data_IF_166478874890
#
_entry.id   IF_166478874890
#
_cell.length_a   1.000
_cell.length_b   1.000
_cell.length_c   1.000
_cell.angle_alpha   90.00
_cell.angle_beta   90.00
_cell.angle_gamma   90.00
#
_symmetry.space_group_name_H-M   'P 1'
#
loop_
_entity.id
_entity.type
_entity.pdbx_description
1 polymer ?
#
# COMPACT_ATOMS: atom_id res chain seq x y z
N UNK A 1 24.93 -22.24 -43.19
CA UNK A 1 24.47 -21.71 -42.08
C UNK A 1 23.26 -22.97 -41.30
N UNK A 2 23.59 -23.59 -40.30
CA UNK A 2 23.55 -24.74 -40.16
C UNK A 2 22.22 -24.59 -38.97
N UNK A 3 21.69 -25.88 -38.95
CA UNK A 3 20.37 -25.76 -38.61
C UNK A 3 20.38 -25.68 -37.05
N UNK A 4 21.00 -26.01 -36.38
CA UNK A 4 21.98 -25.65 -35.18
C UNK A 4 21.50 -24.02 -34.77
N UNK A 5 22.64 -23.07 -35.92
CA UNK A 5 23.03 -21.83 -35.61
C UNK A 5 21.27 -21.14 -35.41
N UNK A 6 20.36 -21.63 -36.24
CA UNK A 6 18.70 -21.12 -37.34
C UNK A 6 18.23 -21.51 -35.67
N UNK A 7 18.22 -22.69 -35.04
CA UNK A 7 17.90 -23.02 -33.67
C UNK A 7 17.86 -21.95 -32.32
N UNK A 8 19.49 -21.73 -32.23
CA UNK A 8 20.67 -21.36 -31.10
C UNK A 8 19.68 -19.48 -31.35
N UNK A 9 19.59 -18.88 -32.37
CA UNK A 9 18.87 -17.81 -32.80
C UNK A 9 17.81 -17.17 -32.50
N UNK A 10 17.00 -18.21 -33.03
CA UNK A 10 15.27 -18.41 -32.39
C UNK A 10 15.05 -18.35 -31.15
N UNK A 11 15.99 -19.28 -30.13
CA UNK A 11 16.02 -19.46 -29.01
C UNK A 11 15.94 -18.48 -27.98
N UNK A 12 17.23 -17.47 -28.64
CA UNK A 12 17.85 -16.17 -27.96
C UNK A 12 16.82 -15.03 -27.97
N UNK A 13 16.54 -15.01 -29.15
CA UNK A 13 15.05 -13.86 -29.71
C UNK A 13 13.81 -14.35 -28.42
N UNK A 14 13.09 -15.78 -28.23
CA UNK A 14 12.23 -15.96 -27.84
C UNK A 14 12.53 -15.52 -26.17
N UNK A 15 13.80 -15.48 -25.74
CA UNK A 15 14.36 -15.46 -24.42
C UNK A 15 14.31 -13.52 -24.40
N UNK A 16 14.51 -13.34 -25.76
CA UNK A 16 14.69 -11.74 -25.20
C UNK A 16 13.43 -11.63 -25.04
N UNK A 17 12.27 -11.99 -25.43
CA UNK A 17 10.89 -11.28 -26.03
C UNK A 17 10.04 -11.91 -24.44
N UNK A 18 10.92 -12.99 -23.56
CA UNK A 18 10.34 -13.51 -22.66
C UNK A 18 10.59 -12.43 -21.33
N UNK A 19 11.69 -12.18 -21.41
CA UNK A 19 12.49 -11.06 -20.67
C UNK A 19 11.87 -9.75 -20.65
N UNK A 20 11.97 -9.44 -21.93
CA UNK A 20 11.05 -7.83 -21.70
C UNK A 20 9.60 -8.03 -21.41
N UNK A 21 8.60 -8.74 -21.45
CA UNK A 21 7.47 -9.19 -20.82
C UNK A 21 7.18 -9.41 -19.75
N UNK A 22 8.42 -9.99 -18.93
CA UNK A 22 8.40 -9.90 -17.53
C UNK A 22 8.73 -8.96 -16.98
N UNK A 23 9.86 -7.85 -17.52
CA UNK A 23 10.04 -6.14 -17.15
C UNK A 23 9.03 -5.58 -17.33
N UNK A 24 8.33 -5.65 -17.86
CA UNK A 24 6.69 -4.78 -18.37
C UNK A 24 5.69 -5.21 -17.28
N UNK A 25 5.57 -6.70 -17.50
CA UNK A 25 4.61 -7.21 -15.76
C UNK A 25 5.12 -6.86 -14.57
N UNK A 26 6.58 -6.84 -14.64
CA UNK A 26 7.27 -5.96 -12.96
C UNK A 26 6.64 -4.81 -12.87
N UNK A 27 6.78 -4.01 -14.11
CA UNK A 27 6.63 -2.49 -13.61
C UNK A 27 5.25 -2.56 -13.22
N UNK A 28 4.20 -3.12 -14.09
CA UNK A 28 2.96 -2.83 -14.28
C UNK A 28 2.50 -3.23 -12.21
N UNK A 29 2.98 -4.21 -11.77
CA UNK A 29 2.93 -4.54 -10.29
C UNK A 29 3.07 -3.96 -9.85
N UNK A 30 4.14 -3.08 -9.73
CA UNK A 30 5.02 -1.82 -8.91
C UNK A 30 4.16 -0.73 -8.73
N UNK A 31 3.51 -0.40 -9.96
CA UNK A 31 2.63 0.64 -9.95
C UNK A 31 1.50 0.24 -9.34
N UNK A 32 0.43 -0.77 -9.71
CA UNK A 32 -0.55 -0.99 -8.90
C UNK A 32 -0.15 -1.40 -7.64
N UNK A 33 0.93 -1.89 -6.98
CA UNK A 33 1.19 -1.76 -5.32
C UNK A 33 1.17 -0.33 -4.95
N UNK A 34 1.72 0.22 -5.53
CA UNK A 34 1.74 1.89 -5.25
C UNK A 34 0.45 2.64 -5.26
N UNK A 35 -0.43 2.45 -6.49
CA UNK A 35 -1.53 2.86 -6.26
C UNK A 35 -2.50 2.61 -5.39
N UNK A 36 -2.50 0.76 -5.03
CA UNK A 36 -2.95 0.71 -4.12
C UNK A 36 -2.71 1.20 -2.58
N UNK A 37 -1.37 1.58 -2.17
CA UNK A 37 -0.92 1.99 -1.02
C UNK A 37 -1.22 3.12 -0.84
N UNK A 38 -1.33 4.01 -1.81
CA UNK A 38 -1.76 5.43 -1.99
C UNK A 38 -3.61 5.82 -1.77
N UNK A 39 -4.51 5.10 -2.35
CA UNK A 39 -5.45 4.81 -1.99
C UNK A 39 -6.00 4.35 -0.53
N UNK A 40 -4.74 3.18 -0.02
CA UNK A 40 -5.36 2.93 1.31
C UNK A 40 -5.21 3.81 2.14
N UNK A 41 -3.94 4.17 2.25
CA UNK A 41 -3.12 5.85 3.16
C UNK A 41 -4.46 6.87 2.58
N UNK A 42 -4.91 7.28 1.39
CA UNK A 42 -6.23 8.24 1.60
C UNK A 42 -7.06 7.95 2.46
N UNK A 43 -7.93 6.62 2.09
CA UNK A 43 -9.01 5.93 2.55
C UNK A 43 -8.86 5.79 4.71
N UNK A 44 -7.76 5.49 4.85
CA UNK A 44 -7.35 5.74 6.36
C UNK A 44 -7.28 7.05 6.77
N UNK A 45 -6.63 8.33 5.95
CA UNK A 45 -6.45 9.57 6.95
C UNK A 45 -8.23 10.10 6.50
N UNK A 46 -9.39 9.39 5.29
CA UNK A 46 -10.29 9.95 5.65
C UNK A 46 -11.14 9.76 6.48
N UNK A 47 -11.14 8.12 6.77
CA UNK A 47 -11.68 7.80 8.06
C UNK A 47 -11.22 8.45 9.39
N UNK A 48 -10.09 9.07 9.70
CA UNK A 48 -9.52 9.46 10.84
C UNK A 48 -10.16 10.78 11.04
N UNK A 49 -10.55 11.44 9.87
CA UNK A 49 -10.75 12.92 9.58
C UNK A 49 -11.98 12.99 10.19
N UNK A 50 -12.97 12.02 9.43
CA UNK A 50 -14.52 11.64 10.02
C UNK A 50 -14.66 11.67 11.35
N UNK A 51 -14.15 10.69 12.03
CA UNK A 51 -14.61 10.03 12.92
C UNK A 51 -13.83 10.93 14.38
N UNK A 52 -12.63 12.03 13.81
CA UNK A 52 -12.71 13.08 14.88
C UNK A 52 -13.69 14.57 14.82
N UNK A 53 -14.07 14.35 13.57
CA UNK A 53 -15.40 15.33 13.66
C UNK A 53 -16.34 14.76 13.95
N UNK A 54 -16.64 13.69 14.45
CA UNK A 54 -18.08 13.25 15.15
C UNK A 54 -17.74 13.02 16.62
N UNK A 55 -16.17 13.19 16.71
CA UNK A 55 -15.80 13.17 18.84
C UNK A 55 -16.27 15.00 18.84
N UNK A 56 -15.93 15.34 17.85
CA UNK A 56 -15.78 16.74 18.62
C UNK A 56 -17.50 17.67 17.92
N UNK A 57 -17.91 17.25 17.59
CA UNK A 57 -19.91 17.12 17.36
C UNK A 57 -20.27 16.41 18.37
N UNK A 58 -19.70 15.91 19.22
CA UNK A 58 -20.71 14.96 20.40
C UNK A 58 -21.37 13.61 19.87
N UNK A 59 -21.21 13.15 18.49
CA UNK A 59 -21.96 12.44 18.46
C UNK A 59 -21.44 11.59 18.77
N UNK A 60 -20.51 11.34 19.33
CA UNK A 60 -19.25 9.94 19.76
C UNK A 60 -18.74 10.18 21.07
N UNK A 61 -19.04 9.51 21.94
CA UNK A 61 -18.19 10.36 23.82
C UNK A 61 -17.03 10.11 23.26
N UNK A 62 -16.45 10.99 24.17
CA UNK A 62 -14.85 11.23 23.66
C UNK A 62 -14.49 9.92 24.55
N UNK A 63 -14.82 9.56 25.88
CA UNK A 63 -14.17 8.77 26.85
C UNK A 63 -14.29 7.70 26.55
N UNK A 64 -15.26 6.97 25.87
CA UNK A 64 -15.19 5.36 24.57
C UNK A 64 -14.46 5.66 23.98
N UNK A 65 -13.99 6.98 23.50
CA UNK A 65 -13.13 6.92 22.50
C UNK A 65 -12.07 7.02 22.23
N UNK A 66 -11.31 8.12 23.57
CA UNK A 66 -10.27 7.61 24.75
C UNK A 66 -9.82 6.52 24.61
N UNK A 67 -10.57 5.94 25.55
CA UNK A 67 -10.20 4.44 26.12
C UNK A 67 -9.55 3.34 24.78
N UNK A 68 -10.40 3.30 23.58
CA UNK A 68 -10.13 2.75 22.64
C UNK A 68 -8.71 3.43 22.29
N UNK A 69 -8.44 4.39 21.91
CA UNK A 69 -7.34 5.02 21.45
C UNK A 69 -6.39 4.46 22.44
N UNK A 70 -6.17 3.95 23.47
CA UNK A 70 -5.18 4.01 24.55
C UNK A 70 -5.13 2.22 24.73
N UNK A 71 -6.28 1.94 24.45
CA UNK A 71 -6.24 -0.05 24.30
C UNK A 71 -5.52 -0.49 22.49
N UNK A 72 -5.50 0.17 21.40
CA UNK A 72 -5.08 0.04 20.46
C UNK A 72 -3.92 1.03 19.88
N UNK A 73 -3.61 1.67 20.51
CA UNK A 73 -1.87 2.38 20.04
C UNK A 73 -1.38 2.11 21.19
N UNK A 74 -0.21 0.44 20.55
CA UNK A 74 0.53 0.77 20.93
C UNK A 74 2.14 1.24 20.85
N UNK A 75 2.28 2.39 20.37
CA UNK A 75 3.36 3.25 20.00
C UNK A 75 3.49 4.20 20.99
N UNK A 76 4.18 4.56 21.89
CA UNK A 76 4.21 6.03 22.93
C UNK A 76 4.14 7.06 21.91
N UNK A 77 5.07 7.22 20.42
CA UNK A 77 4.83 8.76 20.07
C UNK A 77 3.58 8.73 19.32
N UNK A 78 2.80 7.73 18.93
CA UNK A 78 1.06 8.07 18.16
C UNK A 78 0.41 7.97 19.53
N UNK A 79 0.75 7.87 20.45
CA UNK A 79 0.06 7.81 21.64
C UNK A 79 0.16 9.82 22.19
N UNK A 80 1.10 10.07 22.42
CA UNK A 80 1.04 11.37 22.54
C UNK A 80 0.65 12.63 21.49
N UNK A 81 0.23 11.83 20.88
CA UNK A 81 -0.41 12.87 19.38
C UNK A 81 -2.10 12.75 19.88
N UNK A 82 -2.21 12.35 20.95
CA UNK A 82 -3.77 11.78 21.82
C UNK A 82 -3.72 12.39 23.12
N UNK A 83 -2.66 12.87 23.25
CA UNK A 83 -2.12 13.30 24.46
C UNK A 83 -3.04 12.26 25.47
N UNK A 84 -2.46 10.77 25.56
CA UNK A 84 -2.65 10.06 26.17
C UNK A 84 -1.44 9.23 26.80
N UNK A 85 -1.15 9.69 27.73
CA UNK A 85 0.00 8.79 28.90
C UNK A 85 0.74 7.17 29.43
#
# INVERSE_FOLDING_TARGET
>A
MSLLSSRLKYTDEKLKELKLAQKVARKDKAKHFKDQRDVLKRKQLLVGAIVLDRVARGLWNFDEFSKMMEEELVRNEDRKLFELD
#
